data_IF_188878409384
#
_entry.id   IF_188878409384
#
_cell.length_a   1.000
_cell.length_b   1.000
_cell.length_c   1.000
_cell.angle_alpha   90.00
_cell.angle_beta   90.00
_cell.angle_gamma   90.00
#
_symmetry.space_group_name_H-M   'P 1'
#
loop_
_entity.id
_entity.type
_entity.pdbx_description
1 polymer ?
#
# COMPACT_ATOMS: atom_id res chain seq x y z
N UNK A 1 11.93 -11.03 37.24
CA UNK A 1 12.40 -11.35 35.86
C UNK A 1 11.45 -10.88 34.63
N UNK A 2 11.65 -9.37 34.10
CA UNK A 2 10.21 -8.71 33.16
C UNK A 2 11.22 -8.79 32.08
N UNK A 3 10.93 -9.79 31.10
CA UNK A 3 11.47 -9.46 29.54
C UNK A 3 9.98 -8.72 29.55
N UNK A 4 10.34 -7.68 29.04
CA UNK A 4 9.72 -6.12 28.28
C UNK A 4 10.57 -6.03 27.13
N UNK A 5 9.82 -6.18 25.89
CA UNK A 5 10.29 -5.19 24.51
C UNK A 5 11.52 -5.70 23.58
N UNK A 6 11.30 -6.94 22.89
CA UNK A 6 11.68 -6.81 21.85
C UNK A 6 11.37 -6.22 20.40
N UNK A 7 10.03 -6.80 20.44
CA UNK A 7 9.08 -6.76 19.13
C UNK A 7 8.91 -5.72 18.50
N UNK A 8 9.15 -4.36 19.53
CA UNK A 8 8.99 -3.05 18.57
C UNK A 8 10.57 -2.45 17.55
N UNK A 9 11.04 -3.03 18.29
CA UNK A 9 12.50 -3.18 17.79
C UNK A 9 12.50 -3.49 16.40
N UNK A 10 12.06 -4.53 16.39
CA UNK A 10 12.69 -5.66 15.24
C UNK A 10 11.58 -5.09 13.94
N UNK A 11 10.40 -4.48 14.78
CA UNK A 11 9.26 -3.82 13.61
C UNK A 11 9.94 -2.90 12.88
N UNK A 12 10.86 -2.01 13.67
CA UNK A 12 11.08 -0.51 13.54
C UNK A 12 12.75 -0.66 12.29
N UNK A 13 13.38 -1.53 12.75
CA UNK A 13 14.09 -2.16 11.97
C UNK A 13 13.50 -2.99 10.42
N UNK A 14 12.82 -3.84 10.92
CA UNK A 14 12.07 -4.62 9.16
C UNK A 14 11.40 -3.59 8.19
N UNK A 15 10.80 -2.17 8.92
CA UNK A 15 10.55 -1.12 8.04
C UNK A 15 11.32 -0.42 7.44
N UNK A 16 12.26 0.42 8.65
CA UNK A 16 13.80 0.89 7.75
C UNK A 16 14.20 -0.07 6.87
N UNK A 17 14.26 -1.06 7.02
CA UNK A 17 14.85 -2.22 5.69
C UNK A 17 13.74 -2.00 4.63
N UNK A 18 12.72 -1.74 4.85
CA UNK A 18 12.09 -1.83 3.95
C UNK A 18 11.74 -0.49 2.99
N UNK A 19 11.81 0.39 3.62
CA UNK A 19 12.18 1.11 3.03
C UNK A 19 13.55 1.92 2.53
N UNK A 20 14.80 1.50 3.12
CA UNK A 20 15.88 1.57 2.71
C UNK A 20 15.72 0.74 1.06
N UNK A 21 15.21 -0.69 0.81
CA UNK A 21 15.31 -1.31 -0.21
C UNK A 21 14.16 -0.34 -1.42
N UNK A 22 13.39 0.29 -0.94
CA UNK A 22 12.78 1.03 -1.72
C UNK A 22 13.52 2.58 -2.17
N UNK A 23 14.35 2.91 -0.86
CA UNK A 23 15.62 3.64 -1.89
C UNK A 23 16.32 3.55 -2.78
N UNK A 24 16.79 2.31 -2.76
CA UNK A 24 17.52 1.58 -3.81
C UNK A 24 17.42 1.10 -4.92
N UNK A 25 15.66 1.28 -5.14
CA UNK A 25 14.83 0.73 -6.17
C UNK A 25 15.02 1.50 -7.46
N UNK A 26 15.59 0.80 -8.60
CA UNK A 26 15.67 1.67 -10.20
C UNK A 26 14.84 2.09 -10.33
N UNK A 27 14.13 3.45 -10.75
CA UNK A 27 12.94 3.76 -12.29
C UNK A 27 12.97 2.78 -12.91
N UNK A 28 13.63 1.41 -13.54
CA UNK A 28 13.07 1.13 -14.75
C UNK A 28 12.55 -0.25 -13.91
N UNK A 29 13.29 -0.34 -12.33
CA UNK A 29 12.08 -1.40 -11.53
C UNK A 29 10.76 -1.14 -10.93
N UNK A 30 10.42 0.02 -11.12
CA UNK A 30 9.21 0.68 -10.30
C UNK A 30 7.93 0.17 -10.64
N UNK A 31 7.74 -0.30 -11.90
CA UNK A 31 6.56 -1.18 -12.88
C UNK A 31 6.52 -2.51 -12.39
N UNK A 32 7.68 -2.81 -12.00
CA UNK A 32 7.51 -4.45 -11.48
C UNK A 32 7.68 -4.56 -10.02
N UNK A 33 8.42 -3.66 -9.20
CA UNK A 33 7.85 -3.46 -7.75
C UNK A 33 6.24 -3.20 -7.27
N UNK A 34 5.74 -2.23 -8.26
CA UNK A 34 4.35 -2.33 -8.26
C UNK A 34 3.64 -4.17 -8.51
N UNK A 35 3.73 -4.12 -9.65
CA UNK A 35 2.77 -5.49 -10.22
C UNK A 35 3.09 -6.95 -9.18
N UNK A 36 4.55 -6.76 -8.76
CA UNK A 36 4.93 -8.22 -7.69
C UNK A 36 4.54 -7.90 -6.00
N UNK A 37 4.76 -6.59 -6.02
CA UNK A 37 4.73 -6.35 -4.20
C UNK A 37 3.12 -5.74 -3.63
N UNK A 38 3.54 -4.41 -4.54
CA UNK A 38 2.53 -2.82 -4.08
C UNK A 38 0.73 -3.20 -4.08
N UNK A 39 0.78 -3.68 -5.22
CA UNK A 39 -0.60 -4.09 -5.94
C UNK A 39 -1.49 -5.30 -5.43
N UNK A 40 -0.52 -6.47 -5.12
CA UNK A 40 -0.95 -7.59 -4.68
C UNK A 40 -1.10 -7.66 -3.00
N UNK A 41 -0.12 -6.95 -2.55
CA UNK A 41 -0.18 -6.47 -0.86
C UNK A 41 -1.50 -5.78 -1.04
N UNK A 42 -1.92 -4.87 -1.40
CA UNK A 42 -2.95 -3.58 -1.59
C UNK A 42 -4.28 -4.54 -1.36
N UNK A 43 -4.12 -5.43 -2.85
CA UNK A 43 -5.20 -6.28 -2.51
C UNK A 43 -6.05 -7.46 -1.55
N UNK A 44 -4.60 -8.00 -1.03
CA UNK A 44 -4.91 -9.12 0.41
C UNK A 44 -5.30 -8.30 0.95
N UNK A 45 -4.13 -7.47 1.56
CA UNK A 45 -4.98 -6.68 3.05
C UNK A 45 -6.25 -6.18 2.41
N UNK A 46 -6.63 -5.36 1.76
CA UNK A 46 -8.17 -4.95 2.12
C UNK A 46 -8.84 -5.97 1.70
N UNK A 47 -9.08 -7.12 1.27
CA UNK A 47 -10.03 -8.15 1.53
C UNK A 47 -9.91 -8.87 2.57
N UNK A 48 -9.17 -8.40 3.39
CA UNK A 48 -9.23 -8.93 4.70
C UNK A 48 -10.41 -7.99 5.68
N UNK A 49 -9.67 -6.34 5.17
CA UNK A 49 -10.28 -5.33 6.03
C UNK A 49 -11.50 -5.14 5.27
N UNK A 50 -12.31 -5.19 4.45
CA UNK A 50 -13.09 -4.72 3.65
C UNK A 50 -14.87 -4.56 3.94
N UNK A 51 -14.98 -5.32 4.93
CA UNK A 51 -16.12 -5.39 5.52
C UNK A 51 -16.24 -4.74 7.08
N UNK A 52 -15.02 -4.29 7.43
CA UNK A 52 -15.08 -3.04 8.20
C UNK A 52 -14.39 -1.76 8.22
N UNK A 53 -14.83 -1.38 6.65
CA UNK A 53 -14.52 -0.27 5.93
C UNK A 53 -15.59 0.63 5.48
N UNK A 54 -16.15 1.92 5.64
CA UNK A 54 -17.01 3.22 5.16
C UNK A 54 -16.92 2.59 3.81
N UNK A 55 -18.21 3.31 2.98
CA UNK A 55 -18.14 3.29 1.59
C UNK A 55 -17.05 4.01 0.78
N UNK A 56 -16.43 5.12 1.54
CA UNK A 56 -15.85 6.07 0.42
C UNK A 56 -14.23 5.56 0.71
N UNK A 57 -14.22 4.93 2.22
CA UNK A 57 -12.61 4.17 2.27
C UNK A 57 -12.66 3.34 1.13
N UNK A 58 -13.39 2.50 1.17
CA UNK A 58 -13.14 1.58 -0.20
C UNK A 58 -13.22 1.64 -1.32
N UNK A 59 -13.83 3.00 -1.71
CA UNK A 59 -13.39 3.65 -3.40
C UNK A 59 -12.50 4.08 -3.39
N UNK A 60 -11.75 4.92 -2.29
CA UNK A 60 -10.68 5.36 -2.64
C UNK A 60 -9.59 4.12 -2.33
N UNK A 61 -9.33 3.19 -1.64
CA UNK A 61 -8.87 1.98 -1.95
C UNK A 61 -9.01 1.43 -3.71
N UNK A 62 -9.92 1.35 -4.23
CA UNK A 62 -10.18 0.62 -4.95
C UNK A 62 -9.58 1.96 -6.58
N UNK A 63 -9.88 3.05 -6.60
CA UNK A 63 -8.83 3.81 -7.04
C UNK A 63 -7.48 3.91 -6.56
N UNK A 64 -6.76 3.79 -5.54
CA UNK A 64 -5.44 3.37 -5.25
C UNK A 64 -4.81 2.53 -6.16
N UNK A 65 -5.91 1.16 -5.98
CA UNK A 65 -5.24 -0.35 -7.02
C UNK A 65 -5.41 0.10 -8.54
N UNK A 66 -6.56 0.94 -9.25
CA UNK A 66 -6.35 1.61 -10.65
C UNK A 66 -5.12 2.02 -10.99
N UNK A 67 -4.66 3.16 -10.04
CA UNK A 67 -3.60 4.33 -10.28
C UNK A 67 -2.67 3.33 -10.00
N UNK A 68 -2.52 2.24 -9.02
CA UNK A 68 -1.08 1.40 -9.37
C UNK A 68 -1.28 0.64 -10.64
N UNK A 69 -2.30 0.48 -10.68
CA UNK A 69 -1.93 -0.31 -12.36
C UNK A 69 -1.51 0.20 -13.24
N UNK A 70 -2.03 1.67 -13.31
CA UNK A 70 -1.61 2.59 -14.25
C UNK A 70 -0.15 2.86 -14.68
N UNK A 71 0.50 2.71 -13.65
CA UNK A 71 1.74 2.79 -13.74
C UNK A 71 3.21 1.93 -14.19
N UNK A 72 2.19 0.79 -14.50
CA UNK A 72 2.85 -0.86 -14.81
C UNK A 72 2.88 -0.34 -15.94
N UNK A 73 4.41 -0.26 -17.02
CA UNK A 73 4.43 -0.02 -18.04
C UNK A 73 4.25 -1.32 -18.81
N UNK A 74 5.04 -2.69 -18.42
CA UNK A 74 5.18 -3.78 -19.16
C UNK A 74 4.65 -5.04 -18.98
N UNK A 75 3.03 -4.33 -18.80
CA UNK A 75 1.91 -5.65 -18.38
C UNK A 75 0.65 -5.22 -19.28
N UNK A 76 0.40 -6.07 -20.34
CA UNK A 76 -0.41 -6.44 -21.41
C UNK A 76 -1.95 -5.87 -20.36
N UNK A 77 -2.17 -6.98 -19.22
CA UNK A 77 -3.29 -7.01 -18.54
C UNK A 77 -2.94 -7.26 -17.12
N UNK A 78 -2.82 -6.00 -15.67
CA UNK A 78 -2.92 -6.25 -14.39
C UNK A 78 -4.25 -6.34 -13.93
N UNK A 79 -4.42 -7.94 -13.60
CA UNK A 79 -5.28 -8.28 -12.72
C UNK A 79 -5.69 -7.97 -11.43
N UNK A 80 -6.75 -7.36 -11.62
CA UNK A 80 -7.70 -6.81 -10.20
C UNK A 80 -8.50 -7.78 -9.70
N UNK A 81 -7.85 -8.34 -8.73
CA UNK A 81 -8.36 -9.36 -7.61
C UNK A 81 -10.35 -9.11 -7.39
N UNK A 82 -10.93 -9.43 -8.11
CA UNK A 82 -12.53 -9.47 -8.26
C UNK A 82 -12.96 -10.37 -7.02
N UNK A 83 -12.24 -11.73 -6.38
CA UNK A 83 -12.54 -12.74 -5.87
C UNK A 83 -12.86 -12.54 -4.40
N UNK A 84 -13.91 -12.12 -4.44
CA UNK A 84 -14.96 -12.02 -2.94
C UNK A 84 -14.43 -13.23 -1.99
N UNK A 85 -14.35 -13.57 -0.86
CA UNK A 85 -15.06 -14.36 0.27
C UNK A 85 -14.04 -15.65 1.00
N UNK A 86 -12.39 -16.02 0.32
CA UNK A 86 -11.61 -16.48 0.99
C UNK A 86 -10.85 -15.77 1.71
N UNK A 87 -10.88 -15.97 3.00
CA UNK A 87 -9.60 -16.23 4.42
C UNK A 87 -9.95 -14.38 5.24
N UNK A 88 -10.87 -13.68 5.22
CA UNK A 88 -11.56 -12.84 5.93
C UNK A 88 -11.81 -13.77 7.69
N UNK A 89 -12.36 -14.63 7.42
CA UNK A 89 -12.42 -15.57 9.26
C UNK A 89 -11.29 -15.78 9.83
N UNK A 90 -9.80 -15.43 9.41
CA UNK A 90 -8.47 -15.41 9.74
C UNK A 90 -8.00 -14.44 10.93
N UNK A 91 -9.03 -13.68 10.29
CA UNK A 91 -7.75 -12.10 10.79
C UNK A 91 -9.50 -11.41 11.73
N UNK A 92 -8.61 -11.43 12.90
CA UNK A 92 -9.84 -10.14 13.58
C UNK A 92 -9.59 -8.55 13.17
N UNK A 93 -10.64 -8.19 13.67
CA UNK A 93 -10.81 -6.23 13.12
C UNK A 93 -9.77 -6.11 12.87
N UNK A 94 -8.76 -5.84 13.95
CA UNK A 94 -7.23 -5.07 14.08
C UNK A 94 -6.57 -5.37 13.17
N UNK A 95 -6.46 -6.83 13.15
CA UNK A 95 -5.10 -7.31 12.63
C UNK A 95 -5.50 -6.97 10.69
N UNK A 96 -6.65 -7.29 10.66
CA UNK A 96 -7.41 -6.42 9.23
C UNK A 96 -6.70 -5.52 8.96
N UNK A 97 -7.25 -4.73 9.63
CA UNK A 97 -6.91 -2.96 9.53
C UNK A 97 -5.62 -2.86 9.52
N UNK A 98 -4.85 -3.34 10.49
CA UNK A 98 -3.24 -2.87 10.85
C UNK A 98 -2.50 -3.42 9.48
N UNK A 99 -2.91 -4.65 8.68
CA UNK A 99 -2.40 -5.10 7.87
C UNK A 99 -2.45 -4.12 6.89
N UNK A 100 -3.54 -3.62 6.66
CA UNK A 100 -4.54 -2.79 5.40
C UNK A 100 -3.33 -1.51 5.46
N UNK A 101 -3.15 -0.83 7.17
CA UNK A 101 -2.28 0.23 7.44
C UNK A 101 -1.05 -0.13 6.44
N UNK A 102 -0.24 -1.15 7.20
CA UNK A 102 0.80 -1.12 6.77
C UNK A 102 0.95 -1.34 5.02
N UNK A 103 0.20 -1.97 4.07
CA UNK A 103 -0.06 -1.71 2.82
C UNK A 103 0.06 -0.07 2.39
N UNK A 104 -0.90 0.17 2.69
CA UNK A 104 -1.37 1.73 2.49
C UNK A 104 0.16 2.94 2.69
N UNK A 105 0.86 2.57 4.37
CA UNK A 105 1.98 2.63 3.97
C UNK A 105 2.97 2.77 3.02
N UNK A 106 3.36 1.74 2.75
CA UNK A 106 4.18 1.21 2.21
C UNK A 106 4.21 1.73 0.51
N UNK A 107 2.66 2.04 -0.21
CA UNK A 107 1.88 3.01 -0.85
C UNK A 107 2.68 4.30 -1.31
N UNK A 108 2.46 4.93 0.08
CA UNK A 108 2.49 6.49 0.38
C UNK A 108 4.35 6.30 0.58
N UNK A 109 5.12 5.48 1.01
CA UNK A 109 6.48 5.27 0.75
C UNK A 109 7.00 5.49 -0.68
N UNK A 110 6.67 4.30 -1.35
CA UNK A 110 7.09 4.21 -2.66
C UNK A 110 6.48 5.55 -3.62
N UNK A 111 5.61 5.95 -3.17
CA UNK A 111 5.20 7.36 -4.06
C UNK A 111 5.87 8.57 -3.74
N UNK A 112 6.55 8.54 -2.83
CA UNK A 112 7.16 9.98 -2.39
C UNK A 112 8.48 9.45 -2.44
N UNK A 113 9.17 8.36 -3.00
CA UNK A 113 10.32 7.89 -3.27
C UNK A 113 10.71 7.86 -4.80
N UNK A 114 9.58 7.32 -5.09
CA UNK A 114 9.50 7.38 -7.09
C UNK A 114 9.02 8.75 -7.82
N UNK A 115 8.59 9.27 -6.90
CA UNK A 115 8.14 10.63 -7.33
C UNK A 115 9.91 11.82 -7.26
N UNK A 116 11.05 11.27 -6.25
CA UNK A 116 12.06 12.36 -5.90
C UNK A 116 12.98 11.71 -6.92
N UNK A 117 12.86 10.68 -7.64
CA UNK A 117 13.83 9.74 -8.65
C UNK A 117 13.57 10.50 -10.05
N UNK A 118 12.17 10.92 -10.32
CA UNK A 118 11.55 11.40 -11.18
C UNK A 118 12.21 12.96 -11.83
N UNK A 119 12.85 13.14 -13.14
CA UNK A 119 13.16 14.19 -13.78
C UNK A 119 11.81 14.97 -14.15
N UNK A 120 11.79 16.12 -14.55
CA UNK A 120 10.92 16.97 -15.03
C UNK A 120 9.86 16.62 -16.41
N UNK A 121 10.36 15.26 -16.40
CA UNK A 121 9.55 14.89 -18.22
C UNK A 121 8.44 14.59 -18.06
N UNK A 122 8.30 13.85 -17.22
CA UNK A 122 6.85 12.76 -16.49
C UNK A 122 5.85 13.46 -15.88
N UNK A 123 5.20 14.13 -16.60
CA UNK A 123 3.95 15.07 -15.82
C UNK A 123 2.87 14.02 -15.39
N UNK A 124 2.49 13.03 -16.03
CA UNK A 124 1.33 12.24 -16.09
C UNK A 124 1.42 11.26 -14.63
N UNK A 125 2.63 10.37 -14.49
CA UNK A 125 3.14 9.87 -13.86
C UNK A 125 3.48 10.53 -12.63
N UNK A 126 3.90 11.33 -12.52
CA UNK A 126 4.00 12.75 -11.45
C UNK A 126 2.75 12.91 -10.63
N UNK A 127 1.82 13.09 -11.67
CA UNK A 127 0.60 13.43 -11.28
C UNK A 127 -0.40 12.04 -10.67
N UNK A 128 -0.12 11.05 -11.46
CA UNK A 128 -1.16 10.08 -10.46
C UNK A 128 -0.02 9.23 -8.88
N UNK A 129 1.51 9.50 -9.01
CA UNK A 129 2.10 9.40 -7.79
C UNK A 129 1.41 10.46 -6.82
N UNK A 130 1.48 11.68 -7.06
CA UNK A 130 0.54 12.94 -6.10
C UNK A 130 -0.42 12.34 -5.60
N UNK A 131 -1.73 11.93 -6.91
CA UNK A 131 -2.85 11.33 -6.19
C UNK A 131 -2.87 10.18 -5.13
N UNK A 132 -2.13 9.10 -5.51
CA UNK A 132 -1.50 8.01 -4.56
C UNK A 132 -1.19 8.67 -2.96
N UNK A 133 -0.51 9.47 -2.90
CA UNK A 133 -0.17 9.73 -1.74
C UNK A 133 -1.56 10.28 -1.12
N UNK A 134 -2.55 11.93 -1.44
CA UNK A 134 -3.22 12.26 -1.14
C UNK A 134 -4.14 11.06 -0.75
N UNK A 135 -4.81 9.85 -1.30
CA UNK A 135 -5.65 8.98 -1.55
C UNK A 135 -5.04 7.89 -0.19
N UNK A 136 -3.86 7.55 0.05
CA UNK A 136 -3.12 6.73 1.19
C UNK A 136 -3.20 7.99 2.76
N UNK A 137 -2.79 8.99 2.08
CA UNK A 137 -3.19 9.87 3.48
C UNK A 137 -4.90 9.32 3.76
N UNK A 138 -5.51 9.93 3.29
CA UNK A 138 -6.86 9.78 3.47
C UNK A 138 -7.56 8.43 4.20
N UNK A 139 -7.30 7.14 3.14
CA UNK A 139 -7.30 6.04 4.02
C UNK A 139 -6.87 6.08 5.12
N UNK A 140 -5.65 6.36 5.43
CA UNK A 140 -5.04 6.04 6.65
C UNK A 140 -5.53 6.60 8.09
N UNK A 141 -5.65 7.89 7.56
CA UNK A 141 -6.56 8.63 8.66
C UNK A 141 -8.18 8.21 8.87
N UNK A 142 -8.88 7.61 7.80
CA UNK A 142 -9.99 7.04 8.18
C UNK A 142 -9.81 5.16 8.71
N UNK A 143 -8.47 4.53 8.74
CA UNK A 143 -9.23 3.36 9.51
C UNK A 143 -8.45 3.68 10.74
N UNK A 144 -7.31 4.25 11.12
CA UNK A 144 -7.41 4.81 12.18
C UNK A 144 -8.23 5.28 13.54
N UNK A 145 -9.27 5.91 12.90
CA UNK A 145 -10.33 6.30 13.46
C UNK A 145 -11.75 5.36 13.76
N UNK A 146 -11.28 4.07 12.50
CA UNK A 146 -12.13 2.81 13.04
C UNK A 146 -11.67 2.07 14.10
N UNK A 147 -10.35 2.37 14.04
CA UNK A 147 -9.40 1.23 15.46
C UNK A 147 -9.72 2.19 16.53
N UNK A 148 -9.78 3.33 16.75
CA UNK A 148 -10.32 4.12 18.13
C UNK A 148 -11.66 3.73 18.15
#
# INVERSE_FOLDING_TARGET
MHGQSNLSLDWDLARVDSIYQLEMLHLKDMGNYIYNFLLPNLQKSYKHAKQHLPGNTRKNIYSMQKLLADLIEDYDFVKLSINEDIGSEYFTKYEALFLLIESVNMIYFFSAVAKSKMKNDNSEYKLILRNLMKLTSEVHKDIICIME
#
